data_IF_652905928412
#
_entry.id   IF_652905928412
#
_cell.length_a   1.000
_cell.length_b   1.000
_cell.length_c   1.000
_cell.angle_alpha   90.00
_cell.angle_beta   90.00
_cell.angle_gamma   90.00
#
_symmetry.space_group_name_H-M   'P 1'
#
loop_
_entity.id
_entity.type
_entity.pdbx_description
1 polymer ?
#
# COMPACT_ATOMS: atom_id res chain seq x y z
N UNK A 1 0.98 -25.95 4.66
CA UNK A 1 0.26 -25.15 3.66
C UNK A 1 -0.48 -24.00 4.54
N UNK A 2 0.28 -22.84 5.09
CA UNK A 2 -0.08 -22.32 6.26
C UNK A 2 -1.13 -21.11 5.47
N UNK A 3 -2.30 -20.61 5.14
CA UNK A 3 -2.76 -19.53 4.58
C UNK A 3 -3.23 -18.56 6.01
N UNK A 4 -2.27 -17.83 5.87
CA UNK A 4 -2.23 -16.62 6.82
C UNK A 4 -3.98 -15.93 5.88
N UNK A 5 -4.81 -15.61 6.26
CA UNK A 5 -6.19 -15.37 5.57
C UNK A 5 -6.76 -14.10 6.94
N UNK A 6 -6.24 -13.07 6.47
CA UNK A 6 -6.73 -11.87 7.08
C UNK A 6 -7.48 -11.00 5.64
N UNK A 7 -9.03 -11.70 5.44
CA UNK A 7 -9.54 -10.84 4.74
C UNK A 7 -9.36 -10.73 3.27
N UNK A 8 -9.47 -11.79 2.47
CA UNK A 8 -10.69 -11.48 0.95
C UNK A 8 -11.57 -10.52 1.06
N UNK A 9 -11.60 -9.44 0.96
CA UNK A 9 -12.37 -8.43 0.13
C UNK A 9 -12.00 -7.49 0.02
N UNK A 10 -11.31 -6.96 -1.01
CA UNK A 10 -10.45 -5.33 -1.55
C UNK A 10 -11.85 -4.32 -1.08
N UNK A 11 -12.80 -4.40 -0.13
CA UNK A 11 -13.28 -3.69 0.57
C UNK A 11 -12.37 -3.01 1.52
N UNK A 12 -11.43 -1.72 1.29
CA UNK A 12 -10.59 -1.22 2.74
C UNK A 12 -11.32 -1.12 3.50
N UNK A 13 -12.39 -1.89 4.45
CA UNK A 13 -12.60 -1.68 5.64
C UNK A 13 -11.19 -1.21 6.64
N UNK A 14 -11.43 0.42 7.13
CA UNK A 14 -10.32 1.12 7.83
C UNK A 14 -10.83 0.99 9.26
N UNK A 15 -10.90 -0.23 9.37
CA UNK A 15 -11.41 -0.92 10.94
C UNK A 15 -10.05 -0.39 11.88
N UNK A 16 -10.03 1.33 11.75
CA UNK A 16 -8.81 1.95 13.06
C UNK A 16 -9.80 1.16 14.40
N UNK A 17 -8.50 0.63 15.36
CA UNK A 17 -9.00 -0.03 16.31
C UNK A 17 -8.33 0.70 17.61
N UNK A 18 -9.33 2.20 18.22
CA UNK A 18 -8.83 2.64 19.02
C UNK A 18 -7.93 4.47 19.10
N UNK A 19 -8.54 5.02 19.95
CA UNK A 19 -9.15 5.45 21.23
C UNK A 19 -10.17 6.55 21.17
N UNK A 20 -10.38 7.32 19.80
CA UNK A 20 -11.07 8.23 19.51
C UNK A 20 -12.35 8.13 18.08
N UNK A 21 -12.75 7.25 18.46
CA UNK A 21 -14.15 6.29 17.43
C UNK A 21 -15.02 7.49 17.18
N UNK A 22 -14.69 7.92 15.87
CA UNK A 22 -15.81 8.37 15.13
C UNK A 22 -16.28 7.39 14.61
N UNK A 23 -16.84 6.02 14.47
CA UNK A 23 -16.95 4.95 13.66
C UNK A 23 -17.70 5.74 12.20
N UNK A 24 -16.89 6.37 11.37
CA UNK A 24 -17.37 6.72 9.96
C UNK A 24 -17.60 5.44 9.09
N UNK A 25 -18.64 4.90 9.57
CA UNK A 25 -19.49 3.93 7.85
C UNK A 25 -19.54 4.66 7.21
N UNK A 26 -18.91 5.38 6.33
CA UNK A 26 -18.61 5.56 4.60
C UNK A 26 -18.52 4.06 3.91
N UNK A 27 -19.32 4.05 2.90
CA UNK A 27 -18.88 2.78 2.31
C UNK A 27 -18.14 3.51 1.18
N UNK A 28 -17.00 3.65 1.22
CA UNK A 28 -16.25 4.38 0.19
C UNK A 28 -15.71 3.40 -0.45
N UNK A 29 -15.78 2.94 -1.71
CA UNK A 29 -15.99 2.16 -2.59
C UNK A 29 -14.59 2.61 -3.54
N UNK A 30 -13.36 2.06 -3.64
CA UNK A 30 -12.64 1.80 -4.63
C UNK A 30 -12.36 1.16 -5.46
N UNK A 31 -12.16 1.81 -6.29
CA UNK A 31 -12.38 0.67 -8.04
C UNK A 31 -10.97 1.09 -8.63
N UNK A 32 -10.46 0.29 -8.39
CA UNK A 32 -9.04 0.13 -9.62
C UNK A 32 -9.02 -0.32 -10.81
N UNK A 33 -8.36 0.17 -12.21
CA UNK A 33 -8.26 -0.11 -13.86
C UNK A 33 -7.24 -0.06 -14.05
N UNK A 34 -7.00 -1.72 -14.65
CA UNK A 34 -5.92 -1.43 -15.20
C UNK A 34 -5.49 -0.78 -16.86
N UNK A 35 -5.30 -0.23 -16.92
CA UNK A 35 -5.26 0.69 -18.47
C UNK A 35 -3.72 0.33 -18.94
N UNK A 36 -3.03 -0.32 -18.48
CA UNK A 36 -1.92 -0.93 -19.31
C UNK A 36 -1.34 -2.21 -18.37
N UNK A 37 -0.88 -2.96 -19.05
CA UNK A 37 -0.19 -4.27 -18.52
C UNK A 37 0.86 -4.94 -18.85
N UNK A 38 2.45 -4.93 -19.19
CA UNK A 38 3.14 -5.18 -19.54
C UNK A 38 3.45 -6.92 -19.81
N UNK A 39 2.62 -7.42 -18.81
CA UNK A 39 2.79 -8.83 -18.43
C UNK A 39 4.22 -9.40 -17.75
N UNK A 40 5.23 -8.67 -17.01
CA UNK A 40 5.59 -9.04 -16.03
C UNK A 40 5.62 -8.48 -14.80
N UNK A 41 5.01 -6.95 -14.62
CA UNK A 41 4.96 -6.84 -12.94
C UNK A 41 3.53 -7.03 -12.89
N UNK A 42 3.13 -7.46 -11.77
CA UNK A 42 2.29 -7.38 -11.02
C UNK A 42 1.21 -6.56 -10.63
N UNK A 43 0.09 -6.01 -11.09
CA UNK A 43 -0.92 -5.08 -10.65
C UNK A 43 -1.40 -4.30 -9.48
N UNK A 44 -1.16 -6.18 -8.55
CA UNK A 44 -1.54 -5.67 -7.48
C UNK A 44 -1.30 -4.85 -6.59
N UNK A 45 0.28 -4.66 -6.14
CA UNK A 45 0.68 -3.84 -5.18
C UNK A 45 0.64 -2.18 -5.18
N UNK A 46 0.64 -2.30 -7.14
CA UNK A 46 0.18 -1.28 -7.84
C UNK A 46 -1.19 -0.32 -7.03
N UNK A 47 -2.17 -1.68 -7.37
CA UNK A 47 -3.43 -1.30 -7.31
C UNK A 47 -3.97 -0.99 -5.69
N UNK A 48 -2.86 -1.37 -4.56
CA UNK A 48 -3.23 -0.83 -3.15
C UNK A 48 -2.80 -0.02 -2.91
N UNK A 49 -1.31 0.48 -3.43
CA UNK A 49 -0.78 1.91 -3.10
C UNK A 49 -1.85 2.78 -4.10
N UNK A 50 -2.58 2.40 -5.26
CA UNK A 50 -3.11 3.46 -6.30
C UNK A 50 -4.25 3.89 -4.97
N UNK A 51 -5.07 3.01 -4.49
CA UNK A 51 -5.93 2.86 -3.87
C UNK A 51 -5.95 3.91 -2.56
N UNK A 52 -4.76 3.66 -1.69
CA UNK A 52 -4.02 4.54 -0.33
C UNK A 52 -3.74 6.10 -0.68
N UNK A 53 -3.48 6.47 -2.24
CA UNK A 53 -3.60 7.65 -2.63
C UNK A 53 -4.70 7.92 -2.85
N UNK A 54 -5.62 7.44 -3.51
CA UNK A 54 -7.14 8.41 -4.02
C UNK A 54 -7.75 8.24 -2.74
N UNK A 55 -7.76 7.84 -1.23
CA UNK A 55 -8.37 7.28 -0.34
C UNK A 55 -7.64 9.28 0.06
N UNK A 56 -6.27 9.02 0.16
CA UNK A 56 -5.48 10.40 1.06
C UNK A 56 -5.79 11.37 0.38
N UNK A 57 -6.36 11.35 -0.72
CA UNK A 57 -6.36 12.67 -1.87
C UNK A 57 -7.98 13.57 -2.00
N UNK A 58 -9.09 12.14 -1.70
CA UNK A 58 -10.52 12.58 -1.46
C UNK A 58 -10.67 13.55 -0.16
N UNK A 59 -11.70 13.70 0.05
CA UNK A 59 -12.55 14.28 1.54
C UNK A 59 -12.89 13.67 2.43
N UNK A 60 -12.40 12.15 2.10
CA UNK A 60 -12.59 11.07 3.18
C UNK A 60 -11.90 11.32 3.90
N UNK A 61 -11.85 11.08 6.02
CA UNK A 61 -11.45 11.17 6.68
C UNK A 61 -10.29 10.24 6.53
N UNK A 62 -9.06 10.21 5.88
CA UNK A 62 -8.09 9.66 6.33
C UNK A 62 -6.85 10.48 5.60
N UNK A 63 -5.86 10.86 6.03
CA UNK A 63 -5.03 11.81 5.91
C UNK A 63 -3.75 10.63 6.01
N UNK A 64 -3.53 9.46 5.67
CA UNK A 64 -2.52 8.47 5.61
C UNK A 64 -2.36 7.84 4.60
N UNK A 65 -1.22 7.75 3.46
CA UNK A 65 -0.94 7.15 2.79
C UNK A 65 -0.51 5.81 2.71
N UNK A 66 -1.29 4.74 2.13
CA UNK A 66 -1.05 3.34 2.22
C UNK A 66 -0.41 2.86 1.25
N UNK A 67 0.63 2.56 1.27
CA UNK A 67 1.21 1.64 0.29
C UNK A 67 1.56 0.08 0.56
N UNK A 68 1.36 -0.74 -0.25
CA UNK A 68 1.46 -2.29 -0.28
C UNK A 68 2.62 -2.77 -1.78
N UNK A 69 3.39 -3.63 -0.90
CA UNK A 69 5.16 -3.91 -1.53
C UNK A 69 4.50 -5.91 -1.70
N UNK A 70 5.18 -6.56 -2.12
CA UNK A 70 5.14 -7.91 -2.69
C UNK A 70 6.85 -8.68 -2.12
N UNK A 71 6.85 -9.25 -1.68
CA UNK A 71 8.04 -9.85 -1.43
C UNK A 71 8.18 -11.29 -1.83
N UNK A 72 9.03 -11.56 -2.85
CA UNK A 72 9.37 -13.00 -2.96
C UNK A 72 11.09 -13.70 -2.25
N UNK A 73 11.04 -14.58 -2.44
CA UNK A 73 11.89 -15.34 -2.03
C UNK A 73 12.55 -16.29 -3.25
N UNK A 74 13.60 -16.11 -3.70
CA UNK A 74 13.93 -17.41 -4.98
C UNK A 74 15.30 -17.60 -4.71
N UNK A 75 15.28 -19.22 -4.17
CA UNK A 75 16.41 -19.60 -3.41
C UNK A 75 16.66 -19.29 -2.39
N UNK A 76 18.03 -18.03 -1.97
CA UNK A 76 18.13 -17.63 -0.99
C UNK A 76 17.87 -16.18 -0.56
N UNK A 77 17.47 -15.39 -1.62
CA UNK A 77 17.67 -13.97 -1.56
C UNK A 77 15.97 -13.43 -1.86
N UNK A 78 15.86 -12.81 -0.64
CA UNK A 78 14.52 -11.68 -0.94
C UNK A 78 14.74 -10.71 -1.96
N UNK A 79 13.63 -11.38 -2.80
CA UNK A 79 13.27 -9.92 -3.67
C UNK A 79 11.98 -8.86 -3.18
N UNK A 80 12.32 -7.62 -3.59
CA UNK A 80 10.63 -6.66 -3.54
C UNK A 80 10.28 -6.23 -5.01
N UNK A 81 9.01 -6.69 -5.00
CA UNK A 81 8.10 -6.05 -6.25
C UNK A 81 8.64 -7.59 -6.77
N UNK A 82 8.78 -8.82 -7.10
CA UNK A 82 8.97 -9.80 -7.88
C UNK A 82 8.63 -9.89 -9.52
N UNK A 83 9.17 -9.83 -10.42
CA UNK A 83 8.52 -10.30 -11.39
C UNK A 83 7.57 -11.58 -11.24
N UNK A 84 6.50 -11.79 -12.65
CA UNK A 84 5.56 -13.03 -12.24
C UNK A 84 6.21 -14.14 -12.75
N UNK A 85 7.76 -14.41 -13.43
CA UNK A 85 8.72 -15.27 -13.23
C UNK A 85 9.41 -15.46 -12.40
N UNK A 86 10.00 -14.55 -11.88
CA UNK A 86 10.47 -14.76 -10.43
C UNK A 86 9.69 -15.49 -9.45
N UNK A 87 8.29 -15.16 -9.66
CA UNK A 87 7.31 -15.53 -8.61
C UNK A 87 7.01 -17.09 -8.77
N UNK A 88 7.30 -17.71 -9.84
CA UNK A 88 6.98 -18.65 -10.27
C UNK A 88 7.90 -20.21 -9.40
N UNK A 89 9.60 -19.23 -9.17
CA UNK A 89 10.38 -19.93 -8.61
C UNK A 89 10.31 -19.54 -7.03
N UNK A 90 9.44 -18.92 -6.79
CA UNK A 90 9.30 -18.07 -5.27
C UNK A 90 8.84 -19.15 -4.39
N UNK A 91 9.69 -19.36 -3.39
CA UNK A 91 9.45 -20.01 -1.92
C UNK A 91 8.25 -19.23 -0.96
N UNK A 92 8.47 -18.07 -1.29
CA UNK A 92 7.57 -16.80 -0.57
C UNK A 92 6.80 -15.79 -1.14
N UNK A 93 5.47 -16.14 -1.16
CA UNK A 93 4.63 -14.94 -1.73
C UNK A 93 4.28 -14.26 -0.94
N UNK A 94 4.77 -12.99 -0.68
CA UNK A 94 3.77 -12.21 0.74
C UNK A 94 3.62 -10.93 0.44
N UNK A 95 2.65 -10.58 0.31
CA UNK A 95 1.57 -8.87 0.15
C UNK A 95 1.93 -8.12 1.30
N UNK A 96 2.62 -6.70 1.83
CA UNK A 96 2.15 -6.28 2.98
C UNK A 96 1.78 -5.54 2.79
N UNK A 97 0.53 -4.62 3.34
CA UNK A 97 0.30 -3.57 3.25
C UNK A 97 0.35 -2.23 4.58
N UNK A 98 0.69 -1.21 4.73
CA UNK A 98 0.87 -0.29 6.02
C UNK A 98 0.76 1.16 5.71
N UNK A 99 1.04 1.05 6.54
CA UNK A 99 1.32 3.08 6.91
C UNK A 99 2.84 3.62 6.85
N UNK A 100 3.41 4.71 7.15
CA UNK A 100 4.55 5.35 8.18
C UNK A 100 4.79 4.63 9.22
N UNK A 101 3.74 4.35 10.12
CA UNK A 101 3.82 4.02 11.67
C UNK A 101 3.71 2.53 12.03
N UNK A 102 2.94 1.71 10.78
CA UNK A 102 1.89 0.42 11.42
C UNK A 102 2.19 -0.56 10.11
N UNK A 103 1.74 -2.07 9.95
CA UNK A 103 1.78 -2.48 9.36
C UNK A 103 0.17 -2.74 9.47
N UNK A 104 -0.85 -3.03 8.20
CA UNK A 104 -2.17 -3.05 8.34
C UNK A 104 -2.75 -4.29 7.99
N UNK A 105 -1.71 -4.86 6.79
CA UNK A 105 -2.20 -6.45 6.08
C UNK A 105 -1.03 -6.77 5.80
N UNK A 106 -0.84 -8.08 6.45
CA UNK A 106 -0.06 -9.21 5.60
C UNK A 106 -0.84 -9.98 5.09
N UNK A 107 -0.97 -10.46 3.80
CA UNK A 107 -1.47 -11.68 2.94
C UNK A 107 -0.37 -12.59 2.29
N UNK A 108 -0.33 -13.61 2.14
CA UNK A 108 0.76 -14.57 1.33
C UNK A 108 0.94 -16.06 1.81
N UNK A 109 1.71 -16.85 1.11
CA UNK A 109 1.86 -18.28 1.59
C UNK A 109 3.22 -18.46 1.35
N UNK A 110 3.68 -19.20 2.51
CA UNK A 110 5.02 -19.59 1.84
C UNK A 110 5.48 -21.25 2.18
N UNK A 111 6.51 -21.66 1.63
CA UNK A 111 6.50 -23.03 1.42
C UNK A 111 7.75 -23.50 3.19
N UNK A 112 6.40 -23.74 3.86
CA UNK A 112 7.89 -24.16 4.93
C UNK A 112 9.16 -23.79 5.36
N UNK A 113 8.97 -21.43 5.42
CA UNK A 113 9.79 -21.20 6.07
C UNK A 113 9.88 -21.20 7.45
N UNK A 114 11.48 -21.15 8.07
CA UNK A 114 11.18 -20.94 9.77
C UNK A 114 10.87 -18.99 10.12
N UNK A 115 10.73 -19.42 11.20
CA UNK A 115 9.74 -17.76 11.52
C UNK A 115 10.76 -16.94 11.91
N UNK A 116 12.25 -17.15 11.59
CA UNK A 116 13.33 -15.83 11.43
C UNK A 116 13.54 -15.65 10.43
N UNK A 117 13.23 -16.51 9.39
CA UNK A 117 12.78 -15.63 7.93
C UNK A 117 12.12 -15.17 7.43
N UNK A 118 10.46 -15.60 7.82
CA UNK A 118 9.73 -14.90 7.39
C UNK A 118 9.71 -13.36 8.12
N UNK A 119 10.30 -13.26 9.11
CA UNK A 119 10.31 -11.67 10.06
C UNK A 119 11.13 -11.18 9.34
N UNK A 120 12.66 -11.54 8.96
CA UNK A 120 13.12 -11.05 7.88
C UNK A 120 12.70 -10.38 6.70
N UNK A 121 11.90 -11.04 5.88
CA UNK A 121 11.01 -10.74 4.82
C UNK A 121 9.90 -9.48 5.45
N UNK A 122 9.60 -9.66 6.50
CA UNK A 122 8.39 -8.56 6.68
C UNK A 122 8.96 -7.21 6.85
N UNK A 123 10.53 -7.52 7.82
CA UNK A 123 11.03 -5.85 7.93
C UNK A 123 11.72 -5.70 6.64
N UNK A 124 12.21 -6.39 5.45
CA UNK A 124 12.21 -6.00 4.66
C UNK A 124 11.20 -4.90 3.66
N UNK A 125 10.00 -5.74 4.09
CA UNK A 125 8.87 -5.20 3.18
C UNK A 125 8.83 -3.81 4.07
N UNK A 126 8.39 -3.86 5.18
CA UNK A 126 8.19 -2.33 5.67
C UNK A 126 9.02 -1.21 5.37
N UNK A 127 10.40 -1.52 5.16
CA UNK A 127 11.18 -1.04 4.89
C UNK A 127 11.18 -0.31 3.56
N UNK A 128 10.92 -1.21 2.52
CA UNK A 128 10.45 -1.06 1.44
C UNK A 128 9.11 -0.40 1.09
N UNK A 129 7.90 -0.37 2.08
CA UNK A 129 6.82 0.23 2.00
C UNK A 129 6.85 1.70 2.55
N UNK A 130 7.69 2.14 3.24
CA UNK A 130 8.03 3.26 3.75
C UNK A 130 8.99 4.15 2.38
N UNK A 131 9.81 3.73 1.70
CA UNK A 131 10.97 4.09 0.84
C UNK A 131 9.53 4.81 -0.07
N UNK A 132 8.53 3.95 -0.70
CA UNK A 132 7.51 3.90 -1.57
C UNK A 132 6.67 5.43 -1.04
N UNK A 133 6.50 5.36 0.30
CA UNK A 133 5.46 6.11 0.81
C UNK A 133 6.42 7.50 0.53
N UNK A 134 7.50 7.58 1.09
CA UNK A 134 8.03 8.74 1.10
C UNK A 134 8.55 9.76 -0.10
N UNK A 135 8.37 8.76 -0.82
CA UNK A 135 8.07 8.99 -3.03
C UNK A 135 7.05 9.49 -3.24
N UNK A 136 6.13 8.82 -2.73
CA UNK A 136 5.01 8.99 -3.09
C UNK A 136 4.48 10.57 -2.49
N UNK A 137 4.86 10.65 -1.47
CA UNK A 137 4.24 12.07 -0.63
C UNK A 137 5.19 13.27 -0.93
N UNK A 138 6.90 12.88 -1.67
CA UNK A 138 6.41 14.13 -2.36
C UNK A 138 6.40 14.13 -3.73
N UNK A 139 6.16 13.21 -4.52
CA UNK A 139 5.40 13.20 -5.98
C UNK A 139 3.91 14.04 -5.59
N UNK A 140 3.20 13.94 -4.54
CA UNK A 140 2.46 14.52 -4.40
C UNK A 140 2.26 15.70 -4.04
N UNK A 141 2.84 16.06 -3.06
CA UNK A 141 3.77 17.63 -2.90
C UNK A 141 4.17 18.18 -4.25
N UNK A 142 5.03 18.28 -5.03
CA UNK A 142 4.97 18.70 -6.80
C UNK A 142 3.93 18.75 -7.01
N UNK A 143 3.10 17.91 -6.96
CA UNK A 143 2.21 17.98 -7.90
C UNK A 143 0.89 19.13 -7.96
N UNK A 144 0.86 19.29 -6.66
CA UNK A 144 0.33 20.09 -5.78
C UNK A 144 0.49 21.57 -5.99
N UNK A 145 1.73 21.96 -5.80
CA UNK A 145 2.09 22.93 -6.06
C UNK A 145 1.97 23.49 -7.29
N UNK A 146 1.83 22.89 -8.47
CA UNK A 146 2.18 22.71 -9.86
C UNK A 146 0.31 23.44 -9.93
N UNK A 147 -0.73 22.65 -9.51
CA UNK A 147 -1.78 22.42 -9.60
C UNK A 147 -2.15 24.00 -8.94
N UNK A 148 -1.52 24.49 -7.73
CA UNK A 148 -1.89 25.88 -7.01
C UNK A 148 -1.44 26.68 -7.94
N UNK A 149 -0.16 26.75 -8.76
CA UNK A 149 0.66 27.62 -9.45
C UNK A 149 -0.39 28.14 -10.57
N UNK A 150 -1.50 27.26 -11.12
CA UNK A 150 -1.93 26.92 -12.26
C UNK A 150 -3.42 27.63 -12.41
N UNK A 151 -3.71 27.79 -10.83
CA UNK A 151 -5.50 27.74 -10.19
C UNK A 151 -5.68 28.87 -9.61
N UNK A 152 -6.75 29.70 -9.65
CA UNK A 152 -6.97 31.24 -9.34
C UNK A 152 -7.72 30.71 -8.26
N UNK A 153 -6.77 30.64 -7.04
CA UNK A 153 -6.89 31.13 -5.46
C UNK A 153 -8.60 30.62 -4.74
N UNK A 154 -9.32 29.85 -5.10
CA UNK A 154 -10.61 29.36 -4.41
C UNK A 154 -10.71 28.12 -3.51
N UNK A 155 -9.68 27.16 -3.82
CA UNK A 155 -9.13 25.58 -3.81
C UNK A 155 -8.44 25.77 -2.59
N UNK A 156 -8.05 26.79 -1.89
CA UNK A 156 -7.45 26.79 -0.35
C UNK A 156 -7.35 25.91 0.93
N UNK A 157 -9.28 25.85 0.82
CA UNK A 157 -9.30 25.11 2.10
C UNK A 157 -8.65 23.46 2.50
N UNK A 158 -8.70 23.00 1.45
CA UNK A 158 -8.53 21.26 1.67
C UNK A 158 -6.90 21.11 2.07
N UNK A 159 -6.33 22.02 1.69
CA UNK A 159 -4.15 22.05 2.11
C UNK A 159 -4.15 21.71 3.40
N UNK A 160 -4.66 22.20 4.60
CA UNK A 160 -4.73 22.31 5.79
C UNK A 160 -4.15 20.84 6.21
N UNK A 161 -5.23 19.78 5.41
CA UNK A 161 -5.72 18.68 6.19
C UNK A 161 -4.24 17.74 5.27
N UNK A 162 -3.73 17.63 4.32
CA UNK A 162 -2.12 17.29 3.72
C UNK A 162 -1.30 17.36 4.45
N UNK A 163 -0.81 18.57 5.64
CA UNK A 163 0.56 18.99 5.86
C UNK A 163 0.23 18.39 7.66
N UNK A 164 -0.15 18.02 7.86
CA UNK A 164 -0.50 17.30 9.51
C UNK A 164 -0.20 15.85 9.16
#
# INVERSE_FOLDING_TARGET
MISIFFLLDISIYIISINSDFLLILCFASCANEVFSYDGIHSPDCLAVTAAGIAVALSEVPNTKIIAGVRIGLVGQKFLVNPTTKEMEESELDLIIAGTDSAILMIEGYCNFLTEERLLEAVEIGQVSLLNIMFRTQILLFEYLILIFCNCDLETSVSFSLLLR
#
